data_IF_722668074420
#
_entry.id   IF_722668074420
#
_cell.length_a   1.000
_cell.length_b   1.000
_cell.length_c   1.000
_cell.angle_alpha   90.00
_cell.angle_beta   90.00
_cell.angle_gamma   90.00
#
_symmetry.space_group_name_H-M   'P 1'
#
loop_
_entity.id
_entity.type
_entity.pdbx_description
1 polymer ?
#
# COMPACT_ATOMS: atom_id res chain seq x y z
N UNK A 1 -3.75 -26.53 -34.56
CA UNK A 1 -2.45 -25.01 -34.00
C UNK A 1 -3.27 -24.00 -33.09
N UNK A 2 -4.47 -23.38 -33.68
CA UNK A 2 -5.34 -22.52 -32.88
C UNK A 2 -5.82 -22.64 -32.21
N UNK A 3 -6.51 -23.68 -31.39
CA UNK A 3 -6.46 -24.15 -30.49
C UNK A 3 -6.03 -24.20 -29.25
N UNK A 4 -4.65 -24.91 -29.40
CA UNK A 4 -3.28 -25.10 -28.96
C UNK A 4 -2.91 -23.97 -28.27
N UNK A 5 -2.87 -22.67 -28.86
CA UNK A 5 -2.37 -21.22 -29.09
C UNK A 5 -3.88 -20.92 -27.88
N UNK A 6 -4.63 -20.91 -28.35
CA UNK A 6 -5.53 -20.55 -27.40
C UNK A 6 -6.12 -20.60 -26.12
N UNK A 7 -5.53 -22.13 -25.96
CA UNK A 7 -5.56 -22.65 -24.71
C UNK A 7 -3.99 -22.15 -23.66
N UNK A 8 -2.94 -21.99 -24.20
CA UNK A 8 -1.73 -21.45 -23.97
C UNK A 8 -1.87 -20.51 -23.93
N UNK A 9 -2.56 -19.45 -24.47
CA UNK A 9 -3.07 -17.78 -23.73
C UNK A 9 -4.22 -17.48 -22.45
N UNK A 10 -5.02 -18.41 -22.81
CA UNK A 10 -5.83 -19.27 -21.11
C UNK A 10 -5.40 -18.98 -20.14
N UNK A 11 -4.27 -20.41 -20.54
CA UNK A 11 -3.68 -21.06 -19.21
C UNK A 11 -2.57 -19.83 -18.79
N UNK A 12 -1.78 -18.70 -19.55
CA UNK A 12 -0.79 -17.50 -19.46
C UNK A 12 -1.89 -16.82 -18.70
N UNK A 13 -3.01 -16.61 -19.10
CA UNK A 13 -4.25 -15.57 -18.26
C UNK A 13 -4.54 -15.55 -17.28
N UNK A 14 -4.85 -17.38 -17.08
CA UNK A 14 -5.20 -17.13 -15.68
C UNK A 14 -4.09 -16.82 -14.31
N UNK A 15 -2.81 -17.87 -15.06
CA UNK A 15 -1.87 -17.31 -13.82
C UNK A 15 -1.37 -15.86 -13.66
N UNK A 16 -1.76 -14.81 -14.61
CA UNK A 16 -1.34 -13.89 -14.59
C UNK A 16 -2.65 -12.89 -13.62
N UNK A 17 -3.94 -13.78 -13.55
CA UNK A 17 -4.96 -13.42 -12.51
C UNK A 17 -4.08 -14.07 -11.19
N UNK A 18 -3.86 -15.08 -11.30
CA UNK A 18 -3.79 -15.71 -9.78
C UNK A 18 -2.38 -15.11 -9.35
N UNK A 19 -1.52 -14.41 -9.83
CA UNK A 19 -0.80 -13.52 -9.70
C UNK A 19 -1.22 -11.56 -9.31
N UNK A 20 -1.86 -11.47 -9.78
CA UNK A 20 -2.69 -10.12 -9.59
C UNK A 20 -3.50 -10.18 -8.28
N UNK A 21 -4.17 -11.48 -7.77
CA UNK A 21 -4.81 -11.79 -6.73
C UNK A 21 -3.61 -11.60 -5.56
N UNK A 22 -2.38 -12.46 -5.80
CA UNK A 22 -1.43 -12.33 -4.72
C UNK A 22 -1.04 -10.99 -4.63
N UNK A 23 -1.00 -9.96 -5.84
CA UNK A 23 -0.35 -8.72 -5.63
C UNK A 23 -1.29 -7.67 -4.65
N UNK A 24 -2.55 -7.96 -4.67
CA UNK A 24 -3.61 -7.45 -4.05
C UNK A 24 -3.78 -7.29 -2.73
N UNK A 25 -3.15 -8.85 -2.39
CA UNK A 25 -3.25 -9.67 -0.95
C UNK A 25 -2.24 -8.88 -0.21
N UNK A 26 -0.99 -8.54 -1.00
CA UNK A 26 0.58 -7.45 -1.03
C UNK A 26 -0.03 -6.20 -0.54
N UNK A 27 -0.71 -5.54 -1.48
CA UNK A 27 -1.31 -4.68 -1.27
C UNK A 27 -1.85 -3.93 -0.07
N UNK A 28 -2.96 -4.71 0.39
CA UNK A 28 -3.89 -4.60 1.59
C UNK A 28 -3.00 -4.67 2.82
N UNK A 29 -2.07 -5.83 2.83
CA UNK A 29 -1.16 -5.95 4.16
C UNK A 29 -0.17 -4.91 4.11
N UNK A 30 0.18 -4.22 3.29
CA UNK A 30 0.88 -2.58 3.65
C UNK A 30 -0.08 -1.76 3.59
N UNK A 31 -0.97 -1.76 3.53
CA UNK A 31 -2.14 -1.00 4.01
C UNK A 31 -2.39 -0.76 5.31
N UNK A 32 -2.51 -2.16 6.06
CA UNK A 32 -3.11 -2.37 7.52
C UNK A 32 -1.79 -1.97 8.29
N UNK A 33 -0.30 -2.34 7.47
CA UNK A 33 0.83 -2.15 8.26
C UNK A 33 1.14 -1.06 8.37
N UNK A 34 0.71 0.27 7.04
CA UNK A 34 0.92 1.55 7.26
C UNK A 34 -0.19 2.17 8.23
N UNK A 35 -1.40 1.75 8.66
CA UNK A 35 -2.67 2.03 9.33
C UNK A 35 -2.09 2.47 10.74
N UNK A 36 -1.66 1.15 10.96
CA UNK A 36 -0.17 0.45 12.31
C UNK A 36 0.82 1.69 12.49
N UNK A 37 1.55 1.63 11.71
CA UNK A 37 2.29 2.68 11.98
C UNK A 37 2.13 4.33 11.92
N UNK A 38 0.80 4.61 11.24
CA UNK A 38 0.22 5.90 12.10
C UNK A 38 -0.47 6.14 13.22
N UNK A 39 -0.64 5.34 13.68
CA UNK A 39 -1.06 5.01 15.43
C UNK A 39 0.05 5.09 15.84
N UNK A 40 1.24 4.50 15.54
CA UNK A 40 2.76 4.40 16.21
C UNK A 40 3.19 5.85 16.37
N UNK A 41 3.24 6.20 15.09
CA UNK A 41 3.21 8.05 14.71
C UNK A 41 2.82 9.08 15.87
N UNK A 42 1.84 8.44 15.54
CA UNK A 42 0.43 9.75 16.55
C UNK A 42 0.78 9.15 18.03
N UNK A 43 1.35 8.22 18.63
CA UNK A 43 1.58 8.06 20.47
C UNK A 43 2.75 8.94 19.99
N UNK A 44 3.51 8.87 19.61
CA UNK A 44 5.28 9.25 19.47
C UNK A 44 5.09 11.09 19.49
N UNK A 45 4.21 11.53 18.81
CA UNK A 45 3.73 13.06 18.37
C UNK A 45 3.60 13.64 19.86
N UNK A 46 2.23 12.55 21.06
CA UNK A 46 1.89 12.70 21.69
C UNK A 46 2.39 12.64 23.10
N UNK A 47 3.66 12.14 23.27
CA UNK A 47 4.81 11.74 23.51
C UNK A 47 5.62 13.03 23.56
N UNK A 48 6.05 13.44 22.73
CA UNK A 48 6.31 14.85 22.32
C UNK A 48 6.24 15.63 22.77
N UNK A 49 4.32 16.12 22.93
CA UNK A 49 3.56 17.22 23.09
C UNK A 49 3.91 16.95 24.78
N UNK A 50 3.38 15.71 25.26
CA UNK A 50 3.50 15.95 27.20
C UNK A 50 4.88 15.77 27.31
N UNK A 51 6.23 15.47 26.57
CA UNK A 51 7.33 16.11 26.85
C UNK A 51 7.76 17.42 27.20
N UNK A 52 7.20 18.45 26.04
CA UNK A 52 7.11 19.30 25.72
C UNK A 52 6.46 20.35 27.29
N UNK A 53 5.32 19.54 27.52
CA UNK A 53 4.64 20.27 29.07
C UNK A 53 5.38 20.52 29.90
N UNK A 54 5.86 19.59 30.53
CA UNK A 54 6.41 18.78 31.27
C UNK A 54 7.87 19.84 31.59
N UNK A 55 8.78 19.73 30.31
CA UNK A 55 9.68 21.19 30.01
C UNK A 55 9.71 22.30 30.26
N UNK A 56 8.26 22.60 29.92
CA UNK A 56 8.08 23.98 30.44
C UNK A 56 7.64 24.20 31.61
N UNK A 57 6.70 22.94 32.32
CA UNK A 57 6.45 23.38 33.76
C UNK A 57 7.62 23.16 34.84
N UNK A 58 8.68 22.34 34.47
CA UNK A 58 10.15 22.33 34.97
C UNK A 58 10.68 24.05 34.84
N UNK A 59 10.85 24.71 33.67
CA UNK A 59 11.16 26.03 33.27
C UNK A 59 10.74 26.94 34.40
N UNK A 60 9.17 26.75 34.71
CA UNK A 60 8.88 27.48 35.42
C UNK A 60 9.07 27.59 36.36
N UNK A 61 9.25 26.25 37.31
CA UNK A 61 9.75 26.06 38.42
C UNK A 61 11.05 26.65 38.71
N UNK A 62 12.61 26.48 37.96
CA UNK A 62 13.65 26.77 37.59
C UNK A 62 13.44 28.37 38.40
N UNK A 63 12.60 28.74 37.57
CA UNK A 63 12.75 30.28 37.27
C UNK A 63 12.13 30.86 39.12
N UNK A 64 11.17 30.03 39.27
CA UNK A 64 10.54 29.92 40.75
C UNK A 64 11.84 29.87 41.84
N UNK A 65 12.96 29.28 41.62
CA UNK A 65 13.70 28.64 42.84
C UNK A 65 15.22 29.83 42.48
N UNK A 66 14.75 30.89 41.38
CA UNK A 66 16.24 31.90 41.16
C UNK A 66 17.37 31.25 41.16
N UNK A 67 18.47 31.43 42.14
CA UNK A 67 19.67 31.50 41.88
C UNK A 67 19.52 29.97 41.55
N UNK A 68 19.19 29.44 42.55
CA UNK A 68 19.07 28.04 42.71
C UNK A 68 18.59 27.34 41.27
N UNK A 69 17.85 27.21 40.97
CA UNK A 69 17.28 26.83 39.29
C UNK A 69 18.11 26.87 37.39
N UNK A 70 18.80 27.94 38.49
CA UNK A 70 19.70 28.08 37.00
C UNK A 70 20.26 26.98 35.60
N UNK A 71 20.53 26.05 36.87
CA UNK A 71 21.53 24.97 36.15
C UNK A 71 19.91 24.19 35.67
N UNK A 72 18.94 23.73 36.03
CA UNK A 72 17.28 23.35 35.89
C UNK A 72 16.71 23.99 34.70
N UNK A 73 16.78 25.37 34.61
CA UNK A 73 16.52 26.15 33.44
C UNK A 73 17.14 25.61 32.39
N UNK A 74 18.38 25.51 32.16
CA UNK A 74 18.93 25.28 30.87
C UNK A 74 18.44 23.55 30.38
N UNK A 75 18.76 22.40 31.49
CA UNK A 75 18.20 21.62 30.89
C UNK A 75 16.72 20.97 30.71
N UNK A 76 16.07 22.28 31.06
CA UNK A 76 14.42 22.47 30.78
C UNK A 76 14.23 22.89 29.43
N UNK A 77 15.24 23.49 28.87
CA UNK A 77 15.15 23.91 27.96
C UNK A 77 16.15 23.38 26.77
N UNK A 78 16.41 22.42 26.80
CA UNK A 78 17.01 21.58 26.10
C UNK A 78 15.99 20.19 25.96
N UNK A 79 15.38 19.95 26.95
CA UNK A 79 14.34 18.92 26.83
C UNK A 79 13.69 19.04 26.04
N UNK A 80 13.16 20.75 26.69
CA UNK A 80 11.92 21.62 25.29
C UNK A 80 12.01 21.33 23.75
N UNK A 81 13.42 21.81 23.26
CA UNK A 81 13.74 21.46 22.02
C UNK A 81 13.76 20.30 22.04
N UNK A 82 14.60 18.86 22.44
CA UNK A 82 14.62 17.77 21.95
C UNK A 82 12.76 17.81 21.75
N UNK A 83 11.48 17.70 22.36
CA UNK A 83 9.98 17.80 22.28
C UNK A 83 9.82 18.27 20.96
N UNK A 84 10.71 19.32 20.51
CA UNK A 84 9.75 19.95 19.01
C UNK A 84 10.58 18.87 18.36
N UNK A 85 11.93 18.84 18.36
CA UNK A 85 12.46 17.53 17.38
C UNK A 85 11.84 16.68 17.27
N UNK A 86 11.67 16.03 18.37
CA UNK A 86 10.69 14.95 17.85
C UNK A 86 9.34 14.86 17.47
N UNK A 87 8.31 15.88 17.42
CA UNK A 87 7.06 16.34 17.07
C UNK A 87 7.58 16.54 15.34
N UNK A 88 8.13 17.42 15.16
CA UNK A 88 8.73 17.40 13.81
C UNK A 88 9.31 16.43 13.08
N UNK A 89 9.92 15.17 13.23
CA UNK A 89 10.12 13.98 12.94
C UNK A 89 9.08 13.15 12.60
N UNK A 90 8.12 13.53 13.77
CA UNK A 90 6.72 12.05 13.83
C UNK A 90 6.02 12.91 12.73
N UNK A 91 6.03 14.37 12.61
CA UNK A 91 5.07 14.97 11.37
C UNK A 91 5.42 14.10 9.85
N UNK A 92 6.78 14.31 9.72
CA UNK A 92 7.21 13.94 8.83
C UNK A 92 7.55 12.49 8.32
N UNK A 93 7.39 11.78 9.40
CA UNK A 93 6.75 10.19 8.83
C UNK A 93 5.57 9.94 8.20
N UNK A 94 4.81 10.71 9.18
CA UNK A 94 3.75 10.98 9.05
C UNK A 94 3.18 10.73 7.02
N UNK A 95 3.83 12.17 7.35
CA UNK A 95 3.67 12.67 5.34
C UNK A 95 4.24 11.75 4.41
N UNK A 96 5.22 10.89 4.83
CA UNK A 96 5.85 10.00 4.14
C UNK A 96 4.98 8.34 4.09
N UNK A 97 3.89 8.09 5.16
CA UNK A 97 3.23 7.23 5.50
C UNK A 97 1.81 7.37 4.81
N UNK A 98 1.48 8.76 4.71
CA UNK A 98 0.59 9.22 3.88
C UNK A 98 0.95 9.04 2.14
N UNK A 99 1.46 9.28 2.02
CA UNK A 99 2.35 9.45 0.44
C UNK A 99 2.21 7.78 0.10
N UNK A 100 2.64 6.46 0.76
CA UNK A 100 2.49 5.18 0.69
C UNK A 100 1.54 5.05 0.34
N UNK A 101 0.25 5.32 1.19
CA UNK A 101 -0.98 4.89 1.27
C UNK A 101 -1.40 5.39 -0.08
N UNK A 102 -1.67 6.37 -0.77
CA UNK A 102 -1.32 6.93 -1.66
C UNK A 102 -1.01 6.26 -2.91
N UNK A 103 0.52 5.77 -2.63
CA UNK A 103 1.22 4.97 -3.86
C UNK A 103 0.29 3.21 -3.89
N UNK A 104 -0.11 2.41 -2.91
CA UNK A 104 -1.01 1.66 -2.73
C UNK A 104 -2.20 1.69 -3.10
N UNK A 105 -2.82 2.55 -2.98
CA UNK A 105 -4.09 2.95 -3.62
C UNK A 105 -3.69 2.70 -4.97
N UNK A 106 -2.88 4.00 -5.78
CA UNK A 106 -2.72 3.78 -7.20
C UNK A 106 -2.63 2.17 -7.24
N UNK A 107 -1.54 1.63 -7.12
CA UNK A 107 -1.03 0.54 -7.23
C UNK A 107 -1.95 -0.83 -7.65
N UNK A 108 -3.40 -0.76 -6.01
CA UNK A 108 -4.58 -1.57 -6.23
C UNK A 108 -5.12 -1.16 -7.34
N UNK A 109 -5.80 0.15 -7.56
CA UNK A 109 -6.64 0.18 -8.98
C UNK A 109 -5.63 0.00 -10.56
N UNK A 110 -4.50 0.30 -10.64
CA UNK A 110 -3.98 -0.69 -11.75
C UNK A 110 -3.85 -2.06 -11.86
N UNK A 111 -4.07 -2.27 -10.82
CA UNK A 111 -3.63 -4.15 -10.34
C UNK A 111 -5.45 -4.96 -10.91
N UNK A 112 -6.27 -4.37 -10.28
CA UNK A 112 -7.74 -4.81 -10.97
C UNK A 112 -8.16 -4.24 -12.56
N UNK A 113 -7.49 -3.55 -13.19
CA UNK A 113 -7.73 -3.19 -14.63
C UNK A 113 -6.44 -4.36 -15.01
N UNK A 114 -5.79 -4.36 -14.69
CA UNK A 114 -4.85 -5.84 -14.67
C UNK A 114 -5.78 -6.95 -14.85
N UNK A 115 -6.35 -7.45 -13.61
CA UNK A 115 -7.16 -8.59 -13.44
C UNK A 115 -8.24 -8.69 -14.61
N UNK A 116 -9.15 -7.49 -14.93
CA UNK A 116 -9.70 -7.31 -15.82
C UNK A 116 -9.31 -7.58 -16.96
N UNK A 117 -8.48 -7.23 -17.71
CA UNK A 117 -7.77 -7.65 -18.94
C UNK A 117 -7.55 -9.15 -18.78
N UNK A 118 -6.88 -9.68 -18.24
CA UNK A 118 -6.59 -11.29 -18.19
C UNK A 118 -7.94 -11.99 -18.57
N UNK A 119 -9.39 -11.84 -17.55
CA UNK A 119 -10.63 -11.74 -17.61
C UNK A 119 -10.72 -12.06 -18.67
N UNK A 120 -10.63 -10.58 -19.58
CA UNK A 120 -11.48 -10.16 -21.08
C UNK A 120 -10.35 -11.47 -21.92
N UNK A 121 -9.02 -11.52 -22.04
CA UNK A 121 -8.12 -12.81 -22.75
C UNK A 121 -8.18 -14.39 -22.39
N UNK A 122 -9.12 -15.05 -21.37
CA UNK A 122 -9.41 -15.73 -21.20
C UNK A 122 -10.76 -15.72 -21.77
N UNK A 123 -12.23 -14.67 -21.83
CA UNK A 123 -13.33 -14.64 -22.89
C UNK A 123 -12.80 -14.86 -23.96
N UNK A 124 -12.32 -14.21 -24.11
CA UNK A 124 -12.04 -13.90 -26.10
C UNK A 124 -11.47 -15.75 -26.84
N UNK A 125 -10.22 -16.09 -25.74
CA UNK A 125 -9.83 -17.57 -25.80
C UNK A 125 -10.68 -18.03 -25.83
N UNK A 126 -11.49 -18.40 -25.31
CA UNK A 126 -12.88 -19.14 -25.21
C UNK A 126 -13.68 -18.97 -26.27
N UNK A 127 -13.78 -17.82 -26.70
CA UNK A 127 -15.06 -17.85 -28.08
C UNK A 127 -14.13 -17.77 -28.94
N UNK A 128 -12.89 -18.00 -29.16
CA UNK A 128 -11.89 -18.75 -30.04
C UNK A 128 -11.90 -20.32 -30.26
N UNK A 129 -11.77 -20.53 -28.99
CA UNK A 129 -12.14 -21.98 -29.09
C UNK A 129 -13.52 -23.08 -29.86
N UNK A 130 -14.57 -22.30 -29.34
CA UNK A 130 -15.91 -22.08 -29.73
C UNK A 130 -15.74 -22.44 -31.61
N UNK A 131 -15.17 -21.19 -31.84
CA UNK A 131 -15.06 -21.23 -33.55
C UNK A 131 -14.56 -21.58 -34.31
N UNK A 132 -13.23 -22.47 -33.98
CA UNK A 132 -12.47 -23.43 -34.23
C UNK A 132 -13.02 -24.47 -34.13
N UNK A 133 -13.66 -24.63 -33.18
CA UNK A 133 -14.61 -26.17 -33.27
C UNK A 133 -15.23 -26.48 -34.12
N UNK A 134 -16.55 -25.96 -34.51
CA UNK A 134 -17.41 -25.11 -35.48
C UNK A 134 -16.92 -25.34 -36.90
N UNK A 135 -15.60 -24.53 -37.25
CA UNK A 135 -14.78 -24.96 -38.75
C UNK A 135 -14.58 -25.91 -38.45
N UNK A 136 -14.04 -27.00 -37.58
CA UNK A 136 -13.85 -28.28 -37.56
C UNK A 136 -14.85 -29.04 -37.70
N UNK A 137 -16.06 -28.90 -37.51
CA UNK A 137 -17.28 -29.65 -37.45
C UNK A 137 -17.66 -29.31 -39.01
N UNK A 138 -17.91 -28.24 -39.55
CA UNK A 138 -18.23 -27.88 -40.68
C UNK A 138 -17.62 -28.49 -42.16
N UNK A 139 -15.78 -28.42 -41.63
CA UNK A 139 -15.17 -28.78 -42.34
C UNK A 139 -15.56 -30.36 -42.76
N UNK A 140 -15.21 -31.47 -42.02
CA UNK A 140 -15.50 -32.70 -41.51
C UNK A 140 -17.06 -32.78 -42.30
N UNK A 141 -18.06 -32.00 -42.25
CA UNK A 141 -19.32 -31.95 -43.18
C UNK A 141 -19.12 -32.17 -44.52
N UNK A 142 -18.30 -31.25 -45.01
CA UNK A 142 -18.42 -30.58 -46.41
C UNK A 142 -17.14 -31.79 -47.11
N UNK A 143 -16.22 -32.52 -46.28
CA UNK A 143 -15.57 -33.28 -46.84
C UNK A 143 -16.36 -35.11 -46.80
N UNK A 144 -18.18 -34.88 -46.36
CA UNK A 144 -18.27 -36.42 -46.52
C UNK A 144 -19.44 -35.78 -47.43
N UNK A 145 -19.73 -34.84 -48.37
CA UNK A 145 -20.17 -34.34 -48.98
C UNK A 145 -19.51 -34.63 -50.46
N UNK A 146 -18.52 -34.42 -50.47
CA UNK A 146 -17.65 -34.24 -51.50
C UNK A 146 -17.42 -35.83 -51.63
#
# INVERSE_FOLDING_TARGET
MASIQADCATQCARKGGELMVRVTENMRSITDCASQMTEIISLIDGIAFQTNILALNAAVEAARAGDHGKGFSVVAGEVRNLAHRSAEAAKSIKALIDVTHDNVRQGAAIVQEAEKNMQEIVGGSGQLNVLMSEISTTTREQGKRH
#
